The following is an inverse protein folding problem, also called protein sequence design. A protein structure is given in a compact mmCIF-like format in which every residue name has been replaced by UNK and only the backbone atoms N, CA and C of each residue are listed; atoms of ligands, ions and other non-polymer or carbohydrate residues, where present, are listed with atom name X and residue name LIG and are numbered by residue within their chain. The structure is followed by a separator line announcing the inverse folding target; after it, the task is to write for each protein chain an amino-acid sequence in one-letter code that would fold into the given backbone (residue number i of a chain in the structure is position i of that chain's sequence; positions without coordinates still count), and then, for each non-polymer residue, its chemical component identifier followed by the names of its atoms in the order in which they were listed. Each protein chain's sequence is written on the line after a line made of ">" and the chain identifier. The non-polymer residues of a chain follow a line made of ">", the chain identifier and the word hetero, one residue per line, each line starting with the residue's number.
data_IF_777170093790
#
_entry.id   IF_777170093790
#
_cell.length_a   1.000
_cell.length_b   1.000
_cell.length_c   1.000
_cell.angle_alpha   90.00
_cell.angle_beta   90.00
_cell.angle_gamma   90.00
#
_symmetry.space_group_name_H-M   'P 1'
#
loop_
_entity.id
_entity.type
_entity.pdbx_description
1 polymer ?
#
# COMPACT_ATOMS: atom_id res chain seq x y z
N UNK A 1 -43.87 18.91 10.44
CA UNK A 1 -43.16 18.99 10.67
C UNK A 1 -42.26 17.54 10.56
N UNK A 2 -42.20 17.19 9.51
CA UNK A 2 -41.46 15.54 9.23
C UNK A 2 -40.65 15.63 7.97
N UNK A 3 -40.32 16.85 7.31
CA UNK A 3 -39.65 17.03 5.99
C UNK A 3 -38.46 16.95 6.20
N UNK A 4 -37.97 17.86 7.77
CA UNK A 4 -36.74 18.99 7.78
C UNK A 4 -35.72 17.81 8.33
N UNK A 5 -36.66 16.46 8.94
CA UNK A 5 -35.83 15.41 9.44
C UNK A 5 -34.92 14.15 8.83
N UNK A 6 -35.69 14.11 7.33
CA UNK A 6 -34.91 13.35 6.49
C UNK A 6 -34.05 13.63 5.91
N UNK A 7 -33.50 14.99 5.85
CA UNK A 7 -32.44 15.38 4.88
C UNK A 7 -31.36 15.06 6.06
N UNK A 8 -31.50 15.64 7.05
CA UNK A 8 -30.35 15.05 8.37
C UNK A 8 -29.95 13.99 8.16
N UNK A 9 -30.77 12.41 8.34
CA UNK A 9 -30.25 11.12 7.93
C UNK A 9 -29.78 10.68 6.48
N UNK A 10 -29.48 11.76 5.73
CA UNK A 10 -29.36 11.43 4.21
C UNK A 10 -28.01 12.00 4.50
N UNK A 11 -27.63 13.04 4.97
CA UNK A 11 -26.29 13.52 4.97
C UNK A 11 -25.20 13.16 5.79
N UNK A 12 -25.50 12.18 6.75
CA UNK A 12 -25.01 11.42 7.75
C UNK A 12 -24.72 10.08 7.30
N UNK A 13 -25.45 9.22 6.17
CA UNK A 13 -25.18 8.27 5.71
C UNK A 13 -24.43 8.36 4.49
N UNK A 14 -23.58 9.20 3.72
CA UNK A 14 -23.03 9.58 2.61
C UNK A 14 -21.65 9.16 3.06
N UNK A 15 -21.47 9.10 4.14
CA UNK A 15 -19.94 8.94 5.04
C UNK A 15 -19.49 8.14 5.40
N UNK A 16 -19.90 6.53 4.67
CA UNK A 16 -19.35 5.22 4.97
C UNK A 16 -18.14 4.98 3.98
N UNK A 17 -16.89 5.94 4.27
CA UNK A 17 -15.63 5.64 3.58
C UNK A 17 -15.89 4.46 3.45
N UNK A 18 -15.99 3.71 2.00
CA UNK A 18 -15.09 2.39 2.27
C UNK A 18 -13.43 2.61 1.58
N UNK A 19 -12.99 2.75 2.78
CA UNK A 19 -11.70 2.88 2.44
C UNK A 19 -11.17 1.66 1.84
N UNK A 20 -11.13 1.80 0.57
CA UNK A 20 -10.23 0.67 -0.22
C UNK A 20 -9.25 0.43 1.09
N UNK A 21 -8.50 -0.61 1.17
CA UNK A 21 -7.44 -0.55 2.06
C UNK A 21 -6.62 -0.67 0.92
N UNK A 22 -5.62 0.32 1.04
CA UNK A 22 -4.23 0.74 0.20
C UNK A 22 -3.01 -0.75 0.24
N UNK A 23 -3.71 -1.78 0.09
CA UNK A 23 -3.52 -3.24 0.07
C UNK A 23 -3.59 -4.16 -0.76
N UNK A 24 -2.31 -4.43 -0.82
CA UNK A 24 -2.28 -5.51 -2.41
C UNK A 24 -1.57 -6.69 -1.73
N UNK A 25 -2.45 -7.85 -2.21
CA UNK A 25 -2.40 -8.80 -1.94
C UNK A 25 -1.78 -9.81 -2.95
N UNK A 26 -0.86 -10.95 -2.76
CA UNK A 26 -0.74 -11.63 -3.99
C UNK A 26 -1.51 -12.18 -4.40
N UNK A 27 -1.84 -12.65 -5.72
CA UNK A 27 -2.45 -13.28 -6.89
C UNK A 27 -3.81 -14.22 -6.50
N UNK A 28 -2.54 -14.79 -5.67
CA UNK A 28 -3.13 -16.45 -5.37
C UNK A 28 -3.66 -16.83 -4.09
N UNK A 29 -3.98 -15.14 -3.67
CA UNK A 29 -4.34 -14.93 -1.78
C UNK A 29 -5.52 -15.61 -2.14
N UNK A 30 -5.95 -16.77 -1.01
CA UNK A 30 -7.62 -17.22 -1.21
C UNK A 30 -8.36 -16.52 0.21
N UNK A 31 -9.72 -17.43 -0.19
CA UNK A 31 -10.43 -16.59 1.21
C UNK A 31 -9.98 -16.37 2.57
N UNK A 32 -8.71 -17.79 2.92
CA UNK A 32 -8.68 -17.43 4.39
C UNK A 32 -7.34 -16.94 4.86
N UNK A 33 -6.58 -16.70 3.72
CA UNK A 33 -5.72 -15.40 3.64
C UNK A 33 -6.06 -13.90 3.45
N UNK A 34 -7.10 -13.90 2.62
CA UNK A 34 -7.83 -12.81 2.93
C UNK A 34 -8.24 -12.28 4.36
N UNK A 35 -8.99 -13.55 5.03
CA UNK A 35 -9.29 -13.10 6.24
C UNK A 35 -8.63 -13.00 7.28
N UNK A 36 -7.13 -13.59 7.17
CA UNK A 36 -6.18 -13.47 7.82
C UNK A 36 -5.71 -12.10 8.12
N UNK A 37 -5.66 -11.75 7.00
CA UNK A 37 -4.83 -9.98 6.74
C UNK A 37 -6.36 -9.24 7.16
N UNK A 38 -7.41 -9.56 7.06
CA UNK A 38 -8.25 -8.41 6.82
C UNK A 38 -8.68 -8.00 8.93
N UNK A 39 -8.28 -9.50 9.43
CA UNK A 39 -8.79 -9.63 10.98
C UNK A 39 -7.34 -8.46 11.78
N UNK A 40 -6.79 -8.15 11.34
CA UNK A 40 -5.46 -7.44 11.67
C UNK A 40 -5.18 -5.35 11.00
N UNK A 41 -6.13 -5.05 10.31
CA UNK A 41 -6.16 -3.96 10.24
C UNK A 41 -6.16 -2.50 10.96
N UNK A 42 -5.55 -2.65 11.64
CA UNK A 42 -5.13 -0.97 12.82
C UNK A 42 -3.71 -1.15 13.56
N UNK A 43 -2.53 -1.88 12.57
CA UNK A 43 -1.44 -1.71 12.86
C UNK A 43 -0.63 -2.32 11.61
N UNK A 44 0.43 -1.81 11.13
CA UNK A 44 1.01 -1.93 10.26
C UNK A 44 1.64 -3.63 10.24
N UNK A 45 1.08 -4.78 9.28
CA UNK A 45 1.03 -5.66 9.98
C UNK A 45 2.10 -6.45 9.89
N UNK A 46 2.36 -7.16 10.29
CA UNK A 46 3.91 -8.79 11.02
C UNK A 46 4.17 -9.30 9.26
N UNK A 47 3.45 -8.64 8.56
CA UNK A 47 4.00 -9.52 7.25
C UNK A 47 3.15 -8.33 6.28
N UNK A 48 4.26 -7.32 6.22
CA UNK A 48 4.26 -6.32 4.66
C UNK A 48 4.96 -5.53 4.94
N UNK A 49 4.97 -4.69 3.77
CA UNK A 49 6.01 -3.82 3.21
C UNK A 49 5.08 -2.60 2.90
N UNK A 50 5.66 -1.47 3.98
CA UNK A 50 5.28 -0.03 4.00
C UNK A 50 5.47 0.76 2.68
N UNK A 51 4.69 1.36 1.78
CA UNK A 51 5.37 2.36 1.04
C UNK A 51 4.40 3.96 1.28
N UNK A 52 5.60 4.69 1.13
CA UNK A 52 4.68 6.04 1.66
C UNK A 52 5.40 6.92 0.40
N UNK A 53 4.15 7.86 -0.46
CA UNK A 53 4.85 8.67 -1.41
C UNK A 53 4.94 9.95 -1.19
N UNK A 54 5.43 10.78 0.15
CA UNK A 54 5.91 12.37 0.45
C UNK A 54 6.63 13.20 -0.83
N UNK A 55 6.56 12.25 -1.83
CA UNK A 55 7.03 13.20 -2.84
C UNK A 55 6.24 14.42 -3.76
N UNK A 56 6.53 14.76 -4.58
CA UNK A 56 6.01 16.26 -5.77
C UNK A 56 5.53 15.03 -6.52
N UNK A 57 5.81 13.54 -6.84
CA UNK A 57 5.65 13.06 -7.84
C UNK A 57 4.99 11.45 -7.73
N UNK A 58 3.89 11.40 -8.48
CA UNK A 58 3.00 10.04 -8.54
C UNK A 58 4.19 9.11 -8.89
N UNK A 59 4.20 7.84 -8.24
CA UNK A 59 5.07 6.73 -8.99
C UNK A 59 4.38 5.36 -9.13
N UNK A 60 4.75 4.43 -10.02
CA UNK A 60 4.50 3.30 -9.66
C UNK A 60 5.28 2.36 -9.09
N UNK A 61 4.70 1.19 -8.46
CA UNK A 61 5.21 0.39 -8.17
C UNK A 61 4.99 -1.10 -8.43
N UNK A 62 6.29 -1.90 -9.19
CA UNK A 62 6.18 -3.20 -9.15
C UNK A 62 6.68 -3.77 -8.47
N UNK A 63 6.25 -4.97 -7.62
CA UNK A 63 6.91 -6.05 -7.22
C UNK A 63 6.13 -7.37 -7.65
N UNK A 64 7.97 -8.06 -7.20
CA UNK A 64 8.18 -9.54 -7.79
C UNK A 64 7.97 -10.17 -6.63
N UNK A 65 6.83 -11.47 -6.03
CA UNK A 65 6.81 -12.28 -5.39
C UNK A 65 7.84 -13.29 -5.32
N UNK A 66 8.28 -14.46 -4.29
CA UNK A 66 9.27 -15.56 -4.43
C UNK A 66 8.69 -16.39 -5.39
N UNK A 67 7.34 -16.89 -5.63
CA UNK A 67 6.52 -17.60 -6.44
C UNK A 67 7.03 -16.61 -8.00
N UNK A 68 7.30 -15.48 -8.03
CA UNK A 68 7.55 -15.46 -9.23
C UNK A 68 6.49 -13.95 -9.92
N UNK A 69 4.94 -14.55 -9.29
CA UNK A 69 3.70 -13.23 -9.11
C UNK A 69 4.14 -12.18 -9.12
N UNK A 70 3.35 -11.16 -9.66
CA UNK A 70 3.54 -9.82 -9.57
C UNK A 70 2.18 -8.84 -9.19
N UNK A 71 2.95 -7.44 -8.18
CA UNK A 71 1.65 -7.02 -8.10
C UNK A 71 2.19 -5.47 -8.87
N UNK A 72 1.17 -4.82 -9.36
CA UNK A 72 1.57 -3.64 -9.95
C UNK A 72 0.28 -2.53 -9.80
N UNK A 73 0.88 -1.06 -9.17
CA UNK A 73 0.44 -0.38 -8.76
C UNK A 73 0.93 1.36 -8.79
N UNK A 74 -0.33 2.27 -8.53
CA UNK A 74 -0.37 3.67 -8.76
C UNK A 74 -0.13 3.79 -7.43
N UNK A 75 0.74 4.69 -7.08
CA UNK A 75 0.76 5.82 -5.41
C UNK A 75 0.68 7.17 -5.79
N UNK A 76 0.14 8.18 -5.96
CA UNK A 76 -0.67 9.28 -5.77
C UNK A 76 0.23 10.27 -5.21
N UNK A 77 0.49 11.38 -5.47
CA UNK A 77 1.30 11.84 -4.62
C UNK A 77 0.50 12.46 -3.36
N UNK A 78 0.97 12.32 -2.06
CA UNK A 78 0.13 12.36 -0.79
C UNK A 78 -1.04 11.64 -0.45
N UNK A 79 -1.32 10.93 -1.46
CA UNK A 79 -1.90 9.62 -1.11
C UNK A 79 -1.47 8.52 0.64
N UNK A 80 -2.83 7.98 1.33
CA UNK A 80 -2.29 7.27 2.07
C UNK A 80 -1.70 6.01 1.72
N UNK A 81 -0.60 5.74 2.91
CA UNK A 81 0.32 4.70 2.66
C UNK A 81 -0.10 3.23 2.30
N UNK A 82 0.67 2.66 1.41
CA UNK A 82 0.37 1.63 0.58
C UNK A 82 0.96 0.61 1.25
N UNK A 83 0.05 -0.75 1.49
CA UNK A 83 0.62 -2.09 1.94
C UNK A 83 0.76 -2.82 0.85
N UNK A 84 1.95 -3.86 0.93
CA UNK A 84 1.79 -5.14 0.21
C UNK A 84 2.27 -6.18 1.10
N UNK A 85 0.91 -6.97 1.02
CA UNK A 85 0.93 -8.26 2.13
C UNK A 85 1.70 -9.32 1.14
N UNK A 86 2.49 -9.76 2.49
CA UNK A 86 3.87 -11.10 1.86
C UNK A 86 2.89 -12.14 2.78
N UNK A 87 2.15 -12.04 3.01
CA UNK A 87 1.21 -13.49 3.28
C UNK A 87 0.42 -14.09 2.32
N UNK A 88 0.88 -15.41 2.10
CA UNK A 88 -0.04 -16.13 1.27
C UNK A 88 0.20 -17.70 1.53
N UNK A 89 -0.65 -18.54 0.86
CA UNK A 89 -0.45 -19.74 1.16
C UNK A 89 -0.44 -19.93 2.60
N UNK A 90 -0.92 -19.30 3.15
CA UNK A 90 -0.94 -19.26 4.85
C UNK A 90 0.44 -19.35 5.50
N UNK A 91 0.88 -18.70 4.56
CA UNK A 91 2.59 -18.35 5.56
C UNK A 91 3.29 -16.82 5.11
N UNK A 92 4.27 -16.14 5.77
CA UNK A 92 4.72 -14.99 5.77
C UNK A 92 5.94 -14.97 5.18
N UNK A 93 6.16 -14.04 4.34
CA UNK A 93 7.31 -14.29 3.10
C UNK A 93 8.24 -13.69 3.47
N UNK A 94 9.65 -13.86 3.69
CA UNK A 94 10.57 -12.25 4.25
C UNK A 94 10.50 -11.29 3.36
N UNK A 95 10.33 -11.30 2.26
CA UNK A 95 11.00 -10.52 1.03
C UNK A 95 10.42 -10.33 -0.28
N UNK A 96 10.45 -9.53 -0.57
CA UNK A 96 9.72 -9.37 -2.36
C UNK A 96 10.89 -8.24 -2.83
N UNK A 97 11.09 -8.54 -4.40
CA UNK A 97 11.81 -7.76 -5.24
C UNK A 97 10.86 -6.13 -5.67
N UNK A 98 11.38 -5.45 -5.11
CA UNK A 98 10.53 -4.14 -5.48
C UNK A 98 11.11 -2.99 -6.36
N UNK A 99 10.32 -2.84 -7.41
CA UNK A 99 10.68 -1.57 -8.24
C UNK A 99 9.82 -0.48 -8.38
N UNK A 100 10.41 0.98 -7.60
CA UNK A 100 9.60 2.22 -7.75
C UNK A 100 9.77 2.86 -8.97
N UNK A 101 9.19 3.51 -9.43
CA UNK A 101 9.22 4.10 -10.97
C UNK A 101 8.64 5.61 -11.05
N UNK A 102 9.23 6.76 -10.93
CA UNK A 102 8.95 8.03 -11.26
C UNK A 102 8.46 8.11 -12.60
N UNK A 103 7.61 9.16 -13.21
CA UNK A 103 7.71 9.28 -14.61
C UNK A 103 9.26 9.36 -15.61
N UNK A 104 10.10 9.97 -14.60
CA UNK A 104 11.28 10.09 -15.33
C UNK A 104 12.45 9.26 -15.05
N UNK A 105 12.44 8.79 -14.09
CA UNK A 105 13.36 6.82 -13.83
C UNK A 105 13.44 6.47 -12.67
N UNK A 106 13.66 5.59 -12.04
CA UNK A 106 13.74 4.89 -11.32
C UNK A 106 14.14 4.88 -9.95
N UNK A 107 13.21 5.17 -9.25
CA UNK A 107 13.64 5.87 -7.33
C UNK A 107 14.02 4.61 -6.88
N UNK A 108 13.98 3.58 -7.16
CA UNK A 108 14.10 2.35 -6.01
C UNK A 108 14.10 0.76 -6.79
N UNK A 109 15.59 0.24 -6.98
CA UNK A 109 14.76 -1.32 -7.00
C UNK A 109 15.64 -1.80 -6.34
N UNK A 110 15.17 -3.40 -5.72
CA UNK A 110 15.56 -3.63 -4.75
C UNK A 110 14.96 -4.73 -3.96
N UNK A 111 15.72 -5.98 -3.58
CA UNK A 111 14.72 -7.02 -2.43
C UNK A 111 14.40 -5.68 -0.71
N UNK A 112 13.25 -5.98 -0.79
CA UNK A 112 12.73 -5.49 0.24
C UNK A 112 12.26 -6.72 0.77
N UNK A 113 12.82 -6.46 2.99
CA UNK A 113 12.00 -7.40 3.59
C UNK A 113 11.09 -6.66 3.80
N UNK A 114 10.14 -8.03 4.76
CA UNK A 114 9.25 -7.87 5.70
C UNK A 114 9.58 -6.77 6.83
N UNK A 115 8.28 -5.86 7.01
CA UNK A 115 8.36 -4.71 8.15
C UNK A 115 9.30 -3.60 7.93
N UNK A 116 9.10 -2.86 6.82
CA UNK A 116 10.18 -2.46 5.91
C UNK A 116 9.39 -1.37 5.58
N UNK A 117 9.76 -0.51 5.72
CA UNK A 117 9.25 1.01 4.80
C UNK A 117 10.13 1.25 4.42
N UNK A 118 9.32 1.74 2.82
CA UNK A 118 10.00 2.59 2.01
C UNK A 118 9.19 3.77 1.77
N UNK A 119 9.97 5.06 2.43
CA UNK A 119 9.25 6.28 2.29
C UNK A 119 10.07 7.04 1.18
N UNK A 120 9.23 7.49 0.48
CA UNK A 120 9.94 8.30 -1.27
C UNK A 120 9.47 9.88 -0.60
N UNK A 121 10.70 10.81 -0.66
CA UNK A 121 10.87 11.64 -0.26
C UNK A 121 11.17 12.80 -1.63
N UNK A 122 11.12 14.63 -1.79
CA UNK A 122 11.46 15.18 -2.07
C UNK A 122 12.75 14.99 -1.95
N UNK A 123 13.75 15.31 -2.96
CA UNK A 123 15.59 15.60 -3.19
C UNK A 123 15.52 16.57 -4.06
N UNK A 124 16.91 16.67 -4.31
CA UNK A 124 17.78 17.82 -4.80
C UNK A 124 16.54 17.90 -6.53
N UNK A 125 16.94 19.20 -6.93
CA UNK A 125 15.96 19.17 -8.20
C UNK A 125 14.56 18.94 -8.75
N UNK A 126 13.72 18.76 -7.49
CA UNK A 126 12.55 18.29 -7.39
C UNK A 126 13.02 16.83 -7.83
N UNK A 127 13.38 16.27 -7.68
CA UNK A 127 13.93 14.62 -7.52
C UNK A 127 13.18 14.35 -6.42
N UNK A 128 12.57 12.89 -6.57
CA UNK A 128 12.01 12.03 -5.41
C UNK A 128 13.33 10.96 -4.98
N UNK A 129 13.55 10.48 -3.70
CA UNK A 129 14.61 9.51 -3.32
C UNK A 129 13.74 8.40 -2.75
N UNK A 130 14.13 8.09 -2.07
CA UNK A 130 13.65 6.23 -1.64
C UNK A 130 14.47 6.48 -0.42
N UNK A 131 14.04 5.95 0.86
CA UNK A 131 14.59 6.02 1.73
C UNK A 131 13.92 4.72 2.77
N UNK A 132 14.88 3.57 3.35
CA UNK A 132 14.14 2.24 3.47
C UNK A 132 14.90 2.19 4.62
N UNK A 133 13.46 1.59 5.63
CA UNK A 133 13.88 1.57 6.88
C UNK A 133 13.56 0.15 7.44
N UNK A 134 13.98 -0.58 8.20
CA UNK A 134 13.04 -1.83 9.18
C UNK A 134 12.87 -1.30 10.39
N UNK A 135 11.96 -2.12 10.64
CA UNK A 135 11.38 -1.70 12.26
C UNK A 135 11.97 -2.67 12.85
#
# INVERSE_FOLDING_TARGET
>A
MKLKSLFFLVCFGLFSNVFAANLHMHPKADSADKKSISKGISYPGYCQIEIINDSFTDVRVFGTFDDGSTVDFNIYRFESPHYISLFYNFYCHSSMYITIQSPYYTVYSGWTNVNSTIRIIPYLNKQAKAEVSSR
#
